data_IF_065104508677
#
_entry.id   IF_065104508677
#
_cell.length_a   1.000
_cell.length_b   1.000
_cell.length_c   1.000
_cell.angle_alpha   90.00
_cell.angle_beta   90.00
_cell.angle_gamma   90.00
#
_symmetry.space_group_name_H-M   'P 1'
#
loop_
_entity.id
_entity.type
_entity.pdbx_description
1 polymer ?
#
# COMPACT_ATOMS: atom_id res chain seq x y z
N UNK A 1 53.37 51.58 54.51
CA UNK A 1 53.24 51.37 52.75
C UNK A 1 52.82 49.91 52.60
N UNK A 2 51.00 49.92 52.16
CA UNK A 2 51.16 48.73 52.62
C UNK A 2 50.48 48.57 50.93
N UNK A 3 50.98 47.83 49.72
CA UNK A 3 50.67 47.40 49.08
C UNK A 3 49.42 45.97 48.37
N UNK A 4 47.98 46.54 47.96
CA UNK A 4 47.22 46.24 47.34
C UNK A 4 47.35 45.39 46.74
N UNK A 5 47.05 43.86 46.92
CA UNK A 5 47.20 42.85 45.90
C UNK A 5 45.98 42.36 45.04
N UNK A 6 45.74 42.70 43.72
CA UNK A 6 44.83 42.81 42.83
C UNK A 6 44.75 41.29 42.65
N UNK A 7 43.39 41.04 43.12
CA UNK A 7 42.82 39.39 42.47
C UNK A 7 41.83 39.13 41.51
N UNK A 8 42.55 39.20 40.32
CA UNK A 8 41.50 38.65 38.97
C UNK A 8 40.78 37.43 39.49
N UNK A 9 39.66 37.21 39.34
CA UNK A 9 38.06 36.69 39.66
C UNK A 9 38.29 35.94 37.82
N UNK A 10 39.22 34.55 37.80
CA UNK A 10 38.33 34.33 36.43
C UNK A 10 37.43 33.76 36.23
N UNK A 11 36.32 33.88 35.44
CA UNK A 11 34.91 32.97 35.56
C UNK A 11 35.30 32.10 34.27
N UNK A 12 35.03 30.72 34.63
CA UNK A 12 34.83 29.70 33.96
C UNK A 12 33.29 29.56 33.03
N UNK A 13 33.37 29.93 32.30
CA UNK A 13 32.23 29.56 31.59
C UNK A 13 32.22 27.98 31.11
N UNK A 14 31.44 27.27 31.65
CA UNK A 14 31.04 25.86 30.82
C UNK A 14 29.88 25.90 30.06
N UNK A 15 30.47 25.81 28.76
CA UNK A 15 29.10 25.84 27.78
C UNK A 15 28.80 24.34 27.75
N UNK A 16 28.35 24.16 28.06
CA UNK A 16 26.96 22.85 28.40
C UNK A 16 26.42 23.04 26.77
N UNK A 17 27.23 21.53 26.19
CA UNK A 17 26.78 20.71 25.36
C UNK A 17 25.70 19.88 24.91
N UNK A 18 24.72 20.27 25.20
CA UNK A 18 23.36 19.40 25.37
C UNK A 18 23.96 18.59 23.80
N UNK A 19 24.51 17.60 24.73
CA UNK A 19 23.91 16.31 22.98
C UNK A 19 22.68 16.01 23.27
N UNK A 20 21.61 16.17 22.67
CA UNK A 20 20.61 15.94 21.93
C UNK A 20 20.65 14.43 21.89
N UNK A 21 20.10 13.39 22.28
CA UNK A 21 20.17 11.76 22.18
C UNK A 21 18.97 11.50 21.44
N UNK A 22 18.97 11.98 20.23
CA UNK A 22 18.34 10.66 19.37
C UNK A 22 17.88 9.68 19.84
N UNK A 23 16.53 9.38 20.61
CA UNK A 23 16.14 8.12 20.42
C UNK A 23 16.02 7.58 19.40
N UNK A 24 17.27 6.34 19.16
CA UNK A 24 17.49 5.62 18.49
C UNK A 24 15.99 4.97 18.22
N UNK A 25 14.68 5.14 17.64
CA UNK A 25 13.12 4.13 17.95
C UNK A 25 13.77 3.12 17.27
N UNK A 26 13.64 2.12 18.32
CA UNK A 26 13.88 0.68 17.60
C UNK A 26 12.83 0.23 16.97
N UNK A 27 12.76 -0.41 15.75
CA UNK A 27 11.41 -0.66 15.27
C UNK A 27 10.46 -2.26 15.91
N UNK A 28 10.15 -1.56 16.64
CA UNK A 28 9.19 -3.20 17.43
C UNK A 28 7.64 -3.47 15.81
N UNK A 29 8.71 -4.04 14.72
CA UNK A 29 7.04 -4.08 14.06
C UNK A 29 6.96 -5.78 14.61
N UNK A 30 5.12 -5.50 15.09
CA UNK A 30 4.86 -6.82 15.18
C UNK A 30 4.15 -7.05 14.08
N UNK A 31 4.28 -8.55 13.83
CA UNK A 31 3.78 -9.09 12.35
C UNK A 31 2.91 -10.59 12.64
N UNK A 32 1.75 -10.55 11.94
CA UNK A 32 0.94 -12.17 12.25
C UNK A 32 0.32 -12.13 11.17
N UNK A 33 -0.04 -13.75 11.30
CA UNK A 33 -0.95 -13.90 10.09
C UNK A 33 -2.35 -14.00 10.84
N UNK A 34 -3.50 -13.83 10.71
CA UNK A 34 -4.46 -13.21 10.66
C UNK A 34 -5.48 -14.36 9.95
N UNK A 35 -5.93 -15.14 10.65
CA UNK A 35 -6.89 -16.40 10.11
C UNK A 35 -8.93 -15.39 10.36
N UNK A 36 -9.69 -15.36 9.07
CA UNK A 36 -10.45 -14.98 9.36
C UNK A 36 -11.31 -15.49 8.63
N UNK A 37 -13.19 -15.28 8.79
CA UNK A 37 -13.52 -16.19 7.60
C UNK A 37 -14.63 -15.43 7.03
N UNK A 38 -14.89 -15.84 5.85
CA UNK A 38 -16.16 -15.54 4.83
C UNK A 38 -16.72 -16.58 4.73
N UNK A 39 -18.05 -16.65 4.17
CA UNK A 39 -19.30 -18.01 4.30
C UNK A 39 -18.92 -18.84 4.92
N UNK A 40 -18.06 -19.16 6.30
CA UNK A 40 -17.14 -20.40 7.09
C UNK A 40 -16.04 -20.75 5.86
N UNK A 41 -16.22 -20.30 5.14
CA UNK A 41 -14.33 -20.66 4.89
C UNK A 41 -13.44 -19.55 4.95
N UNK A 42 -11.98 -20.44 5.58
CA UNK A 42 -10.62 -19.54 5.96
C UNK A 42 -10.50 -18.50 4.92
N UNK A 43 -9.76 -17.92 5.32
CA UNK A 43 -8.89 -17.01 4.61
C UNK A 43 -7.46 -16.81 5.68
N UNK A 44 -6.77 -16.29 4.97
CA UNK A 44 -5.44 -15.96 6.45
C UNK A 44 -4.55 -14.69 5.29
N UNK A 45 -4.95 -13.75 6.28
CA UNK A 45 -4.06 -12.58 5.60
C UNK A 45 -2.58 -12.44 6.27
N UNK A 46 -2.09 -11.20 6.46
CA UNK A 46 -0.98 -10.87 6.96
C UNK A 46 -1.04 -9.70 7.44
N UNK A 47 -0.58 -8.91 8.91
CA UNK A 47 -0.85 -7.87 9.73
C UNK A 47 0.40 -7.54 10.17
N UNK A 48 0.87 -6.15 9.75
CA UNK A 48 2.47 -5.55 9.97
C UNK A 48 1.72 -4.21 10.95
N UNK A 49 2.31 -4.02 11.83
CA UNK A 49 2.38 -2.46 12.66
C UNK A 49 3.55 -2.26 13.59
N UNK A 50 4.38 -1.00 12.99
CA UNK A 50 5.39 -0.36 13.97
C UNK A 50 4.68 0.00 15.61
N UNK A 51 5.05 -0.22 16.47
CA UNK A 51 4.46 -0.11 18.01
C UNK A 51 5.71 1.17 18.20
N UNK A 52 6.47 1.26 17.51
CA UNK A 52 7.03 2.60 17.70
C UNK A 52 6.28 3.66 17.49
N UNK A 53 5.59 3.89 16.62
CA UNK A 53 4.68 4.64 16.49
C UNK A 53 3.10 5.25 16.90
N UNK A 54 3.33 4.58 17.99
CA UNK A 54 2.02 4.25 19.12
C UNK A 54 0.90 3.40 18.53
N UNK A 55 -0.15 3.61 18.83
CA UNK A 55 -1.45 3.41 18.30
C UNK A 55 -2.21 4.61 17.55
N UNK A 56 -3.23 4.00 17.28
CA UNK A 56 -3.90 4.92 16.01
C UNK A 56 -3.52 4.76 14.17
N UNK A 57 -2.90 4.03 13.84
CA UNK A 57 -1.91 4.30 12.91
C UNK A 57 -2.67 3.98 11.96
N UNK A 58 -2.65 5.04 10.99
CA UNK A 58 -3.82 5.06 9.68
C UNK A 58 -3.40 3.47 8.74
N UNK A 59 -4.39 3.03 8.28
CA UNK A 59 -4.78 1.84 7.56
C UNK A 59 -4.43 1.51 6.17
N UNK A 60 -3.15 0.71 5.91
CA UNK A 60 -2.71 0.70 4.37
C UNK A 60 -3.34 -1.03 4.43
N UNK A 61 -4.61 -1.20 3.23
CA UNK A 61 -5.47 -2.21 2.91
C UNK A 61 -4.09 -2.81 1.56
N UNK A 62 -3.42 -3.82 1.77
CA UNK A 62 -2.45 -4.17 0.78
C UNK A 62 -3.24 -5.57 -0.09
N UNK A 63 -3.76 -5.10 -1.71
CA UNK A 63 -4.38 -6.57 -2.29
C UNK A 63 -2.91 -7.19 -2.83
N UNK A 64 -2.78 -8.48 -2.97
CA UNK A 64 -1.92 -9.29 -3.21
C UNK A 64 -1.77 -9.56 -4.82
N UNK A 65 -0.67 -9.56 -5.84
CA UNK A 65 -0.34 -10.43 -7.03
C UNK A 65 -1.43 -11.34 -7.24
N UNK A 66 -1.39 -12.05 -8.57
CA UNK A 66 -2.11 -12.93 -8.96
C UNK A 66 -1.35 -14.69 -8.66
N UNK A 67 -0.35 -14.24 -7.58
CA UNK A 67 0.44 -14.98 -7.32
C UNK A 67 -0.06 -15.70 -5.45
N UNK A 68 -1.15 -14.74 -5.45
CA UNK A 68 -1.46 -14.61 -3.97
C UNK A 68 -0.73 -14.26 -2.72
N UNK A 69 -1.11 -14.18 -1.59
CA UNK A 69 -0.22 -13.01 -0.77
C UNK A 69 1.36 -14.32 -0.45
N UNK A 70 1.92 -13.72 -0.84
CA UNK A 70 3.16 -14.46 -0.40
C UNK A 70 4.58 -13.67 0.41
N UNK A 71 5.66 -13.57 0.24
CA UNK A 71 7.04 -13.03 0.63
C UNK A 71 6.70 -11.37 0.18
N UNK A 72 6.21 -11.50 -0.95
CA UNK A 72 6.44 -10.13 -1.42
C UNK A 72 5.50 -9.22 -0.99
N UNK A 73 3.94 -9.22 -1.18
CA UNK A 73 3.08 -8.22 -0.15
C UNK A 73 3.35 -8.29 1.69
N UNK A 74 4.16 -9.66 1.97
CA UNK A 74 4.65 -9.53 3.54
C UNK A 74 5.71 -8.68 3.21
N UNK A 75 6.74 -8.47 2.49
CA UNK A 75 7.67 -7.43 2.87
C UNK A 75 7.27 -5.65 2.33
N UNK A 76 6.28 -5.71 1.98
CA UNK A 76 6.06 -4.34 1.05
C UNK A 76 4.92 -4.29 2.29
N UNK A 77 4.70 -4.73 3.28
CA UNK A 77 3.51 -4.49 4.42
C UNK A 77 5.09 -3.56 5.53
N UNK A 78 5.23 -5.39 5.83
CA UNK A 78 6.95 -4.45 6.50
C UNK A 78 7.02 -3.30 6.42
N UNK A 79 7.57 -2.57 5.55
CA UNK A 79 7.92 -1.55 4.91
C UNK A 79 7.22 -0.61 4.67
N UNK A 80 5.51 -0.36 4.62
CA UNK A 80 4.69 0.34 5.29
C UNK A 80 5.19 0.50 6.44
N UNK A 81 4.63 -0.53 7.35
CA UNK A 81 4.88 -0.34 8.96
C UNK A 81 6.23 0.20 9.73
N UNK A 82 7.42 0.26 8.69
CA UNK A 82 8.70 0.94 8.84
C UNK A 82 8.19 2.42 9.09
N UNK A 83 6.99 2.80 7.83
CA UNK A 83 6.49 4.23 7.51
C UNK A 83 5.49 4.94 9.05
N UNK A 84 5.22 4.00 9.70
CA UNK A 84 4.34 4.09 10.60
C UNK A 84 3.03 3.91 10.17
N UNK A 85 2.35 3.70 8.96
CA UNK A 85 1.06 2.55 8.20
C UNK A 85 0.55 1.85 9.15
N UNK A 86 -0.20 1.31 9.94
CA UNK A 86 -0.97 -0.50 10.14
C UNK A 86 -1.11 -0.55 8.74
N UNK A 87 -0.55 -2.16 8.44
CA UNK A 87 -0.57 -2.48 6.87
C UNK A 87 -1.19 -3.98 7.05
N UNK A 88 -2.70 -4.11 6.27
CA UNK A 88 -2.82 -5.87 6.36
C UNK A 88 -3.45 -5.87 4.58
N UNK A 89 -1.93 -6.99 4.74
CA UNK A 89 -2.13 -7.73 3.24
C UNK A 89 -3.46 -8.78 3.24
N UNK A 90 -4.26 -8.53 2.35
CA UNK A 90 -5.73 -9.23 2.53
C UNK A 90 -5.15 -10.17 1.61
N UNK A 91 -5.85 -11.92 2.08
CA UNK A 91 -6.51 -12.82 1.24
C UNK A 91 -7.30 -12.82 0.21
N UNK A 92 -7.43 -12.71 -0.80
CA UNK A 92 -8.27 -12.92 -1.79
C UNK A 92 -8.55 -14.67 -2.48
N UNK A 93 -8.11 -15.32 -2.13
CA UNK A 93 -8.01 -16.72 -2.47
C UNK A 93 -8.27 -18.05 -1.25
N UNK A 94 -7.76 -17.61 -0.49
CA UNK A 94 -8.22 -18.29 0.76
C UNK A 94 -7.16 -19.05 1.38
N UNK A 95 -7.33 -19.27 2.82
CA UNK A 95 -6.39 -20.28 3.35
C UNK A 95 -5.49 -21.10 3.03
N UNK A 96 -4.22 -20.80 2.73
CA UNK A 96 -3.22 -21.81 1.99
C UNK A 96 -3.64 -21.93 0.63
N UNK A 97 -4.46 -21.47 -0.15
CA UNK A 97 -4.21 -21.91 -1.53
C UNK A 97 -3.23 -20.16 -1.84
N UNK A 98 -2.23 -20.81 -2.65
CA UNK A 98 -0.40 -20.43 -2.82
C UNK A 98 -0.15 -21.05 -4.22
N UNK A 99 -0.89 -20.15 -5.31
CA UNK A 99 -0.49 -20.55 -6.99
C UNK A 99 1.17 -20.48 -7.16
N UNK A 100 1.37 -22.14 -7.22
CA UNK A 100 2.96 -22.28 -7.55
C UNK A 100 3.54 -21.83 -9.09
N UNK A 101 2.59 -21.82 -10.13
CA UNK A 101 2.83 -21.70 -11.35
C UNK A 101 2.02 -20.86 -12.19
N UNK A 102 2.10 -20.43 -13.33
CA UNK A 102 1.37 -19.61 -14.22
C UNK A 102 -0.55 -20.10 -14.25
N UNK A 103 0.04 -21.29 -14.60
CA UNK A 103 -1.57 -21.54 -14.97
C UNK A 103 -2.42 -21.46 -13.55
N UNK A 104 -1.74 -21.68 -12.27
CA UNK A 104 -2.59 -21.93 -11.03
C UNK A 104 -3.04 -20.66 -10.37
N UNK A 105 -2.24 -19.38 -11.17
CA UNK A 105 -2.15 -18.25 -10.73
C UNK A 105 -3.32 -17.52 -11.62
N UNK A 106 -3.32 -17.98 -12.88
CA UNK A 106 -4.14 -17.52 -13.88
C UNK A 106 -5.60 -18.24 -13.48
N UNK A 107 -5.66 -19.39 -12.71
CA UNK A 107 -7.10 -20.00 -12.78
C UNK A 107 -7.85 -19.25 -11.08
N UNK A 108 -6.58 -18.66 -10.55
CA UNK A 108 -7.51 -18.38 -9.26
C UNK A 108 -7.75 -16.91 -9.48
N UNK A 109 -6.54 -16.02 -10.46
CA UNK A 109 -7.10 -14.85 -10.34
C UNK A 109 -8.18 -14.70 -11.66
N UNK A 110 -8.43 -15.83 -12.37
CA UNK A 110 -9.39 -15.71 -13.34
C UNK A 110 -10.92 -16.15 -12.60
N UNK A 111 -10.65 -16.73 -11.76
CA UNK A 111 -12.40 -17.05 -10.99
C UNK A 111 -13.15 -15.46 -10.42
N UNK A 112 -11.82 -14.39 -9.98
CA UNK A 112 -12.22 -13.40 -9.22
C UNK A 112 -12.56 -12.01 -10.48
N UNK A 113 -12.58 -12.52 -11.75
CA UNK A 113 -12.33 -11.92 -12.45
C UNK A 113 -13.56 -11.99 -13.38
N UNK A 114 -14.03 -13.15 -13.03
CA UNK A 114 -15.17 -13.66 -13.92
C UNK A 114 -16.48 -13.66 -12.92
N UNK A 115 -16.25 -13.10 -11.18
CA UNK A 115 -17.05 -13.42 -10.76
C UNK A 115 -16.77 -11.59 -9.47
N UNK A 116 -17.10 -10.63 -10.03
CA UNK A 116 -16.49 -9.25 -9.53
C UNK A 116 -17.35 -9.56 -7.71
N UNK A 117 -18.42 -9.71 -8.12
CA UNK A 117 -19.22 -9.99 -6.83
C UNK A 117 -18.97 -10.47 -5.78
N UNK A 118 -18.16 -11.85 -5.88
CA UNK A 118 -17.09 -12.23 -4.47
C UNK A 118 -15.77 -11.64 -4.68
N UNK A 119 -15.46 -10.80 -5.42
CA UNK A 119 -14.27 -10.25 -5.18
C UNK A 119 -14.43 -8.81 -4.39
N UNK A 120 -15.40 -8.59 -4.31
CA UNK A 120 -15.79 -7.10 -3.92
C UNK A 120 -16.12 -7.68 -2.63
N UNK A 121 -16.74 -8.69 -2.17
CA UNK A 121 -17.66 -9.70 -1.11
C UNK A 121 -16.23 -9.95 -0.09
N UNK A 122 -15.23 -10.56 -0.87
CA UNK A 122 -13.46 -10.66 0.01
C UNK A 122 -12.86 -9.50 0.50
N UNK A 123 -12.79 -8.43 -0.40
CA UNK A 123 -11.92 -7.17 -0.11
C UNK A 123 -12.73 -6.27 1.07
N UNK A 124 -14.28 -6.74 1.03
CA UNK A 124 -14.69 -5.75 1.81
C UNK A 124 -14.74 -6.50 3.42
N UNK A 125 -14.70 -7.95 3.31
CA UNK A 125 -14.41 -8.66 4.60
C UNK A 125 -13.09 -8.47 4.94
N UNK A 126 -11.97 -8.28 3.85
CA UNK A 126 -10.48 -7.91 4.43
C UNK A 126 -10.59 -6.79 5.26
N UNK A 127 -11.32 -5.79 4.69
CA UNK A 127 -11.16 -4.42 5.15
C UNK A 127 -11.69 -4.22 6.32
N UNK A 128 -13.04 -4.72 6.66
CA UNK A 128 -13.66 -5.34 8.36
C UNK A 128 -12.90 -5.24 8.76
N UNK A 129 -12.15 -6.94 8.98
CA UNK A 129 -11.30 -7.51 9.81
C UNK A 129 -9.98 -6.43 9.89
N UNK A 130 -9.40 -5.96 9.17
CA UNK A 130 -8.39 -4.66 9.15
C UNK A 130 -8.43 -3.94 10.30
N UNK A 131 -9.69 -2.75 9.44
CA UNK A 131 -10.12 -1.86 10.48
C UNK A 131 -10.15 -2.31 12.23
N UNK A 132 -10.54 -3.61 12.41
CA UNK A 132 -10.52 -4.13 14.18
C UNK A 132 -9.54 -4.34 14.52
N UNK A 133 -7.96 -4.67 13.87
CA UNK A 133 -7.04 -4.99 14.39
C UNK A 133 -6.70 -3.92 15.36
N UNK A 134 -5.90 -4.20 16.41
CA UNK A 134 -5.28 -3.31 17.60
C UNK A 134 -4.17 -2.49 16.91
N UNK A 135 -3.95 -1.40 17.16
CA UNK A 135 -3.34 -0.15 17.00
C UNK A 135 -3.65 0.89 15.71
N UNK A 136 -4.52 -0.03 14.88
CA UNK A 136 -5.08 0.88 13.69
C UNK A 136 -6.45 1.65 13.92
N UNK A 137 -6.21 3.10 12.95
CA UNK A 137 -6.79 3.90 13.13
C UNK A 137 -7.89 3.53 11.71
N UNK A 138 -9.10 2.58 11.75
CA UNK A 138 -9.75 1.88 10.86
C UNK A 138 -10.78 3.50 10.12
N UNK A 139 -10.43 4.54 10.61
CA UNK A 139 -11.36 5.63 9.72
C UNK A 139 -10.34 6.25 8.57
N UNK A 140 -9.28 6.35 8.35
CA UNK A 140 -8.21 6.44 7.55
C UNK A 140 -7.60 5.31 7.19
N UNK A 141 -7.90 5.13 5.77
CA UNK A 141 -7.83 4.38 5.01
C UNK A 141 -7.24 3.94 3.76
N UNK A 142 -5.95 3.71 3.04
CA UNK A 142 -6.10 3.80 1.55
C UNK A 142 -5.71 2.41 0.79
N UNK A 143 -6.16 1.93 -0.03
CA UNK A 143 -6.23 0.83 -0.47
C UNK A 143 -5.06 0.79 -1.53
N UNK A 144 -4.36 -0.41 -1.47
CA UNK A 144 -3.31 -0.34 -2.63
C UNK A 144 -2.62 -1.74 -3.19
N UNK A 145 -2.37 -2.16 -4.30
CA UNK A 145 -2.53 -3.37 -4.85
C UNK A 145 -1.79 -3.70 -6.06
N UNK A 146 -0.84 -4.69 -6.15
CA UNK A 146 0.22 -5.12 -7.03
C UNK A 146 -0.19 -5.61 -8.23
N UNK A 147 -0.38 -5.42 -9.84
CA UNK A 147 -1.00 -5.94 -10.99
C UNK A 147 -2.19 -6.84 -10.74
N UNK A 148 -2.70 -8.06 -10.87
CA UNK A 148 -4.43 -7.81 -10.01
C UNK A 148 -4.93 -7.49 -9.17
N UNK A 149 -3.54 -7.20 -7.75
CA UNK A 149 -4.16 -6.18 -6.51
C UNK A 149 -4.76 -5.05 -7.37
N UNK A 150 -3.45 -4.23 -8.17
CA UNK A 150 -4.21 -3.21 -8.68
C UNK A 150 -5.84 -2.88 -9.70
N UNK A 151 -5.58 -3.78 -10.12
CA UNK A 151 -7.44 -4.32 -10.86
C UNK A 151 -8.25 -4.05 -9.91
N UNK A 152 -7.78 -5.48 -8.64
CA UNK A 152 -9.18 -5.20 -7.31
C UNK A 152 -9.13 -3.97 -6.47
N UNK A 153 -8.24 -3.15 -6.71
CA UNK A 153 -8.18 -2.12 -6.14
C UNK A 153 -8.81 -0.61 -6.63
N UNK A 154 -9.04 -0.90 -7.97
CA UNK A 154 -9.72 0.22 -9.15
C UNK A 154 -11.16 -0.63 -8.65
N UNK A 155 -11.40 -2.14 -8.48
CA UNK A 155 -12.65 -2.71 -8.50
C UNK A 155 -13.73 -2.67 -7.10
N UNK A 156 -12.67 -2.00 -6.42
CA UNK A 156 -13.11 -1.16 -5.05
C UNK A 156 -13.74 -0.04 -4.97
N UNK A 157 -12.83 0.79 -5.76
CA UNK A 157 -13.23 2.50 -6.31
C UNK A 157 -14.11 2.40 -6.84
N UNK A 158 -14.71 1.48 -7.86
CA UNK A 158 -16.09 1.42 -8.81
C UNK A 158 -17.32 1.07 -7.74
N UNK A 159 -17.03 0.37 -6.77
CA UNK A 159 -17.73 -0.11 -5.72
C UNK A 159 -18.05 0.80 -4.88
N UNK A 160 -17.03 1.73 -4.67
CA UNK A 160 -17.84 2.82 -4.03
C UNK A 160 -17.69 2.61 -2.46
N UNK A 161 -16.32 1.68 -2.42
CA UNK A 161 -16.24 1.64 -0.94
C UNK A 161 -15.45 2.68 -0.05
N UNK A 162 -15.75 2.56 1.34
CA UNK A 162 -15.86 4.30 1.96
C UNK A 162 -13.81 3.45 2.42
N UNK A 163 -13.63 4.26 1.11
CA UNK A 163 -11.69 4.44 2.00
C UNK A 163 -11.22 5.72 0.78
N UNK A 164 -10.16 6.47 2.04
CA UNK A 164 -9.92 7.59 1.43
C UNK A 164 -8.80 7.62 0.24
N UNK A 165 -8.36 6.70 -0.58
CA UNK A 165 -7.64 6.52 -1.24
C UNK A 165 -7.23 5.11 -2.19
N UNK A 166 -7.34 5.08 -2.91
CA UNK A 166 -6.96 3.78 -3.84
C UNK A 166 -5.58 4.28 -4.58
N UNK A 167 -4.36 3.13 -4.45
CA UNK A 167 -3.04 3.31 -5.50
C UNK A 167 -3.46 2.01 -5.97
N UNK A 168 -2.99 1.65 -7.55
CA UNK A 168 -2.71 1.27 -8.83
C UNK A 168 -1.21 0.76 -9.07
N UNK A 169 -0.63 -0.46 -8.81
CA UNK A 169 0.38 -0.76 -8.91
C UNK A 169 0.41 -1.43 -10.35
N UNK A 170 1.13 -0.91 -11.79
CA UNK A 170 0.81 -1.69 -12.47
C UNK A 170 -0.41 -3.06 -12.56
N UNK A 171 -1.22 -2.17 -12.41
CA UNK A 171 -2.66 -3.34 -12.46
C UNK A 171 -3.11 -3.13 -14.00
N UNK A 172 -4.20 -4.12 -13.91
CA UNK A 172 -5.02 -4.04 -15.86
C UNK A 172 -6.38 -3.14 -15.29
N UNK A 173 -6.70 -2.78 -16.64
CA UNK A 173 -7.29 -0.78 -16.10
C UNK A 173 -8.64 -1.41 -17.18
N UNK A 174 -8.89 -2.88 -17.82
CA UNK A 174 -10.15 -2.76 -17.88
C UNK A 174 -11.92 -2.83 -16.81
N UNK A 175 -12.23 -1.70 -17.13
CA UNK A 175 -13.82 -1.75 -16.46
C UNK A 175 -14.44 -2.62 -17.31
N UNK A 176 -15.67 -3.24 -16.43
CA UNK A 176 -16.34 -4.68 -16.73
C UNK A 176 -18.00 -3.77 -17.17
N UNK A 177 -18.16 -4.78 -18.17
CA UNK A 177 -19.70 -3.82 -18.87
C UNK A 177 -20.63 -3.64 -17.62
N UNK A 178 -21.49 -2.32 -17.50
CA UNK A 178 -21.83 -2.47 -16.63
C UNK A 178 -21.75 -1.67 -15.23
N UNK A 179 -20.79 -1.21 -15.26
CA UNK A 179 -19.59 -0.71 -14.21
C UNK A 179 -18.76 0.94 -14.78
N UNK A 180 -18.93 1.65 -13.96
CA UNK A 180 -18.38 3.00 -13.69
C UNK A 180 -17.79 3.58 -12.68
N UNK A 181 -17.10 4.52 -12.69
CA UNK A 181 -16.18 5.10 -11.34
C UNK A 181 -17.09 6.31 -10.81
N UNK A 182 -18.50 6.49 -11.19
CA UNK A 182 -19.52 7.43 -10.41
C UNK A 182 -19.90 7.25 -8.81
N UNK A 183 -18.98 5.82 -8.54
CA UNK A 183 -19.37 5.64 -7.08
C UNK A 183 -17.95 6.10 -6.34
N UNK A 184 -17.25 6.33 -6.81
CA UNK A 184 -15.84 6.20 -6.09
C UNK A 184 -15.76 7.79 -4.97
N UNK A 185 -15.08 7.41 -4.08
CA UNK A 185 -15.62 8.43 -3.15
C UNK A 185 -13.91 9.13 -2.53
N UNK A 186 -13.02 7.98 -2.78
CA UNK A 186 -11.69 8.38 -2.34
C UNK A 186 -10.52 9.02 -3.69
N UNK A 187 -9.43 9.35 -3.20
CA UNK A 187 -8.37 9.68 -4.24
C UNK A 187 -7.79 8.73 -5.34
N UNK A 188 -7.30 8.19 -6.74
CA UNK A 188 -6.93 7.57 -6.84
C UNK A 188 -5.47 7.52 -7.48
N UNK A 189 -4.57 7.12 -7.17
CA UNK A 189 -3.32 6.95 -7.96
C UNK A 189 -2.98 5.83 -9.08
N UNK A 190 -2.31 6.01 -10.10
CA UNK A 190 -1.61 4.80 -10.74
C UNK A 190 -0.41 5.21 -11.21
N UNK A 191 -0.01 3.98 -11.09
CA UNK A 191 1.41 4.21 -11.12
C UNK A 191 1.91 2.73 -12.26
N UNK A 192 2.43 2.88 -13.35
CA UNK A 192 2.06 2.20 -14.20
C UNK A 192 3.99 2.42 -15.29
N UNK A 193 4.24 0.98 -15.93
CA UNK A 193 4.98 1.41 -17.02
C UNK A 193 4.48 1.84 -18.07
N UNK A 194 5.30 1.90 -19.38
CA UNK A 194 5.00 2.29 -20.50
C UNK A 194 4.67 1.54 -21.22
N UNK A 195 5.61 0.38 -21.03
CA UNK A 195 5.73 -0.94 -22.16
C UNK A 195 4.99 -2.27 -21.81
N UNK A 196 4.01 -1.83 -20.81
CA UNK A 196 3.40 -2.73 -20.13
C UNK A 196 2.21 -3.23 -20.92
N UNK A 197 2.73 -4.93 -21.93
CA UNK A 197 1.89 -5.64 -22.41
C UNK A 197 0.41 -5.67 -21.64
N UNK A 198 0.28 -5.78 -20.58
CA UNK A 198 -0.96 -6.72 -20.04
C UNK A 198 -1.83 -5.09 -19.67
N UNK A 199 -1.33 -3.76 -19.92
CA UNK A 199 -2.74 -2.89 -19.76
C UNK A 199 -2.28 -1.53 -20.58
N UNK A 200 -1.83 -1.64 -22.05
CA UNK A 200 -0.51 -0.57 -22.95
C UNK A 200 -1.51 0.71 -22.98
N UNK A 201 -1.03 1.44 -22.93
CA UNK A 201 -1.32 3.00 -22.70
C UNK A 201 -2.25 3.26 -23.21
N UNK A 202 -3.04 2.87 -24.43
CA UNK A 202 -4.63 2.87 -24.47
C UNK A 202 -5.46 2.61 -23.34
N UNK A 203 -5.02 1.93 -23.17
CA UNK A 203 -6.01 0.78 -21.72
C UNK A 203 -6.08 2.33 -20.74
N UNK A 204 -4.51 2.54 -20.36
CA UNK A 204 -4.11 4.19 -19.65
C UNK A 204 -5.04 5.12 -20.03
N UNK A 205 -5.17 5.84 -21.25
CA UNK A 205 -6.12 6.96 -21.71
C UNK A 205 -7.40 6.51 -21.78
N UNK A 206 -7.52 5.38 -21.51
CA UNK A 206 -9.08 4.90 -21.65
C UNK A 206 -9.56 5.73 -20.19
N UNK A 207 -8.94 4.46 -19.11
CA UNK A 207 -9.11 4.32 -17.67
C UNK A 207 -9.10 5.94 -17.04
N UNK A 208 -7.94 6.95 -17.71
CA UNK A 208 -8.09 8.68 -17.52
C UNK A 208 -8.90 9.19 -18.15
N UNK A 209 -10.12 9.10 -18.91
CA UNK A 209 -11.34 9.62 -19.99
C UNK A 209 -12.67 9.09 -19.09
N UNK A 210 -12.51 7.86 -18.67
CA UNK A 210 -13.36 7.38 -17.67
C UNK A 210 -13.72 7.87 -15.98
N UNK A 211 -12.53 7.72 -15.95
CA UNK A 211 -12.41 8.76 -14.06
C UNK A 211 -12.47 10.03 -14.22
N UNK A 212 -11.82 11.05 -15.57
CA UNK A 212 -12.50 12.54 -15.97
C UNK A 212 -14.16 12.48 -15.91
N UNK A 213 -14.59 11.46 -16.54
CA UNK A 213 -15.84 11.42 -17.05
C UNK A 213 -16.94 11.28 -15.26
N UNK A 214 -16.37 10.83 -14.36
CA UNK A 214 -16.59 10.90 -13.16
C UNK A 214 -16.52 11.63 -12.06
N UNK A 215 -16.09 12.78 -12.66
CA UNK A 215 -15.83 13.52 -11.43
C UNK A 215 -14.40 13.00 -10.70
N UNK A 216 -13.51 11.77 -10.79
CA UNK A 216 -12.61 11.18 -9.68
C UNK A 216 -11.89 12.23 -9.72
N UNK A 217 -11.24 12.30 -8.07
CA UNK A 217 -9.95 13.40 -8.09
C UNK A 217 -8.77 12.32 -8.48
N UNK A 218 -8.33 12.47 -9.13
CA UNK A 218 -6.73 10.99 -9.78
C UNK A 218 -5.73 11.49 -10.39
N UNK A 219 -4.20 11.27 -9.73
CA UNK A 219 -3.20 11.14 -10.79
C UNK A 219 -2.43 9.83 -11.40
N UNK A 220 -1.92 10.02 -12.43
CA UNK A 220 -1.07 9.06 -12.87
C UNK A 220 0.62 9.17 -13.12
N UNK A 221 1.01 8.63 -12.62
CA UNK A 221 2.84 8.47 -12.62
C UNK A 221 3.19 7.24 -13.96
N UNK A 222 3.45 7.54 -15.13
CA UNK A 222 4.13 6.79 -16.22
C UNK A 222 5.54 6.68 -15.93
N UNK A 223 6.05 5.65 -16.00
CA UNK A 223 7.74 5.39 -16.34
C UNK A 223 7.89 5.08 -17.59
N UNK A 224 8.20 5.69 -18.14
CA UNK A 224 8.83 5.46 -19.72
C UNK A 224 9.91 3.94 -19.97
N UNK A 225 9.46 2.88 -20.69
CA UNK A 225 10.49 1.74 -21.22
C UNK A 225 10.62 0.97 -20.04
N UNK A 226 9.36 0.86 -19.17
CA UNK A 226 8.79 0.33 -18.27
C UNK A 226 7.86 -0.87 -18.06
N UNK A 227 8.13 -1.84 -18.14
CA UNK A 227 7.53 -2.98 -18.63
C UNK A 227 6.35 -3.42 -17.19
N UNK A 228 5.49 -4.36 -17.44
CA UNK A 228 5.00 -4.88 -16.04
C UNK A 228 5.36 -5.79 -14.85
N UNK A 229 5.10 -5.21 -13.83
CA UNK A 229 5.63 -6.33 -12.35
C UNK A 229 6.63 -5.31 -12.44
N UNK A 230 7.16 -4.03 -12.88
CA UNK A 230 8.34 -3.36 -12.42
C UNK A 230 8.72 -3.36 -10.60
N UNK A 231 7.68 -3.53 -10.03
CA UNK A 231 8.20 -3.34 -8.38
C UNK A 231 8.40 -4.88 -7.92
N UNK A 232 8.39 -6.00 -8.79
CA UNK A 232 8.12 -7.59 -8.18
C UNK A 232 10.14 -7.55 -8.20
N UNK A 233 10.69 -7.73 -7.24
CA UNK A 233 11.96 -8.38 -6.81
C UNK A 233 12.29 -9.37 -7.72
N UNK A 234 11.71 -10.15 -8.34
CA UNK A 234 11.67 -11.78 -8.33
C UNK A 234 10.69 -11.99 -10.05
N UNK A 235 10.82 -10.73 -10.50
CA UNK A 235 10.09 -10.91 -11.96
C UNK A 235 10.97 -11.00 -13.36
N UNK A 236 12.77 -11.35 -12.67
CA UNK A 236 13.54 -11.01 -14.02
C UNK A 236 13.71 -9.49 -14.33
N UNK A 237 14.15 -9.81 -15.39
CA UNK A 237 14.30 -8.84 -16.47
C UNK A 237 13.35 -7.96 -16.55
N UNK A 238 12.36 -7.97 -15.66
CA UNK A 238 11.08 -6.95 -15.79
C UNK A 238 10.90 -6.16 -14.55
N UNK A 239 12.10 -6.41 -13.64
CA UNK A 239 12.20 -5.67 -12.46
C UNK A 239 12.88 -4.13 -12.87
N UNK A 240 12.74 -3.31 -12.66
CA UNK A 240 13.04 -1.87 -12.59
C UNK A 240 13.26 -1.23 -11.48
N UNK A 241 14.59 -1.07 -10.54
CA UNK A 241 14.59 -0.51 -9.72
C UNK A 241 14.75 0.62 -9.57
N UNK A 242 14.56 1.39 -10.58
CA UNK A 242 14.28 3.28 -10.64
C UNK A 242 12.85 3.49 -10.40
N UNK A 243 12.11 2.60 -11.20
CA UNK A 243 10.83 2.96 -11.10
C UNK A 243 9.92 2.19 -9.67
N UNK A 244 10.94 1.46 -9.43
CA UNK A 244 10.58 0.81 -8.10
C UNK A 244 10.17 2.13 -6.96
N UNK A 245 11.47 2.41 -7.13
CA UNK A 245 11.84 3.57 -6.04
C UNK A 245 11.22 4.93 -6.24
N UNK A 246 10.23 4.96 -7.38
CA UNK A 246 10.25 6.29 -7.80
C UNK A 246 8.64 6.19 -7.54
N UNK A 247 7.90 4.84 -7.57
CA UNK A 247 6.41 4.48 -7.31
C UNK A 247 6.26 4.52 -6.35
N UNK A 248 7.19 3.98 -5.07
CA UNK A 248 7.58 3.82 -3.79
C UNK A 248 7.29 5.64 -2.82
N UNK A 249 8.21 6.26 -3.62
CA UNK A 249 7.89 7.62 -3.33
C UNK A 249 6.82 8.44 -3.58
N UNK A 250 6.32 8.04 -4.94
CA UNK A 250 5.26 8.92 -4.78
C UNK A 250 3.68 8.18 -4.42
N UNK A 251 3.99 6.55 -3.60
CA UNK A 251 3.19 6.15 -3.05
C UNK A 251 2.92 6.86 -1.64
N UNK A 252 3.98 6.85 -0.80
CA UNK A 252 4.42 7.23 0.45
C UNK A 252 4.16 9.39 0.21
N UNK A 253 4.25 9.81 -0.41
CA UNK A 253 3.15 11.02 -0.90
C UNK A 253 2.15 11.17 -0.91
N UNK A 254 1.37 10.44 -2.03
CA UNK A 254 -0.15 10.03 -1.46
C UNK A 254 -0.25 9.53 -0.24
N UNK A 255 0.11 8.47 0.32
CA UNK A 255 -0.45 8.67 1.92
C UNK A 255 -0.16 9.61 2.95
N UNK A 256 0.60 10.42 2.40
CA UNK A 256 1.09 11.59 3.56
C UNK A 256 -0.37 12.88 3.07
N UNK A 257 -0.30 12.62 2.22
CA UNK A 257 -1.03 14.08 1.92
C UNK A 257 -3.00 13.46 1.90
N UNK A 258 -2.87 11.99 2.32
CA UNK A 258 -4.68 11.24 2.13
C UNK A 258 -5.01 11.15 3.28
N UNK A 259 -3.72 10.47 4.28
CA UNK A 259 -4.48 9.75 6.01
C UNK A 259 -3.38 10.12 6.61
N UNK A 260 -2.29 11.27 6.34
CA UNK A 260 -1.42 11.97 7.54
C UNK A 260 -2.25 12.64 8.39
#
# INVERSE_FOLDING_TARGET
MKKLGLMALAAILTLGMVLGIGQVVRADIVQESVVYTIDGQPYEGYFALNQGFGNNQPLVLLVHDWNGLDSYEMRRAQMLAEQGYATFAVDLYGQGVRPRNTEESQAESGKLYADRATMRARLAAGLAEAQQMMGVDGDRVVAIGYCFGGAAVLEMARAGMDVDGFVSFHGSFETPEGQDYSQTQGRVLILHGSDDPVAPMADVAQLAAEMDAADVDFDMEIYGGVDHAFTVWTAGDRYDGLADRKSWRALLTFLGETID
#
